data_IF_864237081457
#
_entry.id   IF_864237081457
#
_cell.length_a   1.000
_cell.length_b   1.000
_cell.length_c   1.000
_cell.angle_alpha   90.00
_cell.angle_beta   90.00
_cell.angle_gamma   90.00
#
_symmetry.space_group_name_H-M   'P 1'
#
loop_
_entity.id
_entity.type
_entity.pdbx_description
1 polymer ?
#
# COMPACT_ATOMS: atom_id res chain seq x y z
N UNK A 1 -10.40 13.31 -70.88
CA UNK A 1 -8.92 13.32 -70.16
C UNK A 1 -9.14 13.37 -68.99
N UNK A 2 -8.70 12.50 -67.62
CA UNK A 2 -8.81 12.56 -66.77
C UNK A 2 -9.71 12.29 -65.61
N UNK A 3 -9.86 11.03 -64.99
CA UNK A 3 -8.78 9.89 -64.30
C UNK A 3 -8.88 10.82 -63.15
N UNK A 4 -8.93 10.31 -61.62
CA UNK A 4 -9.30 9.12 -61.21
C UNK A 4 -9.07 9.07 -59.86
N UNK A 5 -9.59 7.93 -59.18
CA UNK A 5 -9.14 7.83 -57.02
C UNK A 5 -9.96 7.80 -56.41
N UNK A 6 -10.58 7.25 -55.93
CA UNK A 6 -11.71 6.93 -54.49
C UNK A 6 -10.23 7.31 -53.75
N UNK A 7 -10.74 7.48 -52.41
CA UNK A 7 -9.69 7.27 -51.19
C UNK A 7 -11.32 7.40 -49.87
N UNK A 8 -11.47 6.10 -49.57
CA UNK A 8 -11.98 5.65 -48.11
C UNK A 8 -10.65 5.92 -47.09
N UNK A 9 -11.22 6.68 -46.03
CA UNK A 9 -10.49 6.12 -44.46
C UNK A 9 -11.58 5.91 -43.68
N UNK A 10 -11.37 4.97 -43.25
CA UNK A 10 -12.26 4.88 -41.92
C UNK A 10 -11.48 5.08 -40.93
N UNK A 11 -11.91 6.26 -39.60
CA UNK A 11 -10.97 6.02 -38.28
C UNK A 11 -11.74 6.45 -37.18
N UNK A 12 -12.55 4.99 -36.71
CA UNK A 12 -13.01 5.32 -35.39
C UNK A 12 -12.23 5.41 -34.02
N UNK A 13 -12.95 5.51 -33.13
CA UNK A 13 -12.64 6.07 -31.57
C UNK A 13 -11.37 6.16 -31.06
N UNK A 14 -11.39 7.41 -30.59
CA UNK A 14 -10.81 6.73 -28.69
C UNK A 14 -11.28 8.05 -27.99
N UNK A 15 -12.29 7.84 -27.52
CA UNK A 15 -12.36 8.60 -25.68
C UNK A 15 -11.57 9.28 -25.36
N UNK A 16 -11.59 10.69 -24.75
CA UNK A 16 -11.59 11.88 -24.21
C UNK A 16 -11.05 11.17 -22.90
N UNK A 17 -9.76 10.75 -22.96
CA UNK A 17 -8.95 9.99 -21.26
C UNK A 17 -8.57 11.30 -20.90
N UNK A 18 -9.02 12.55 -19.96
CA UNK A 18 -8.98 12.82 -19.48
C UNK A 18 -8.29 12.28 -18.04
N UNK A 19 -6.89 11.69 -18.24
CA UNK A 19 -6.53 11.36 -16.92
C UNK A 19 -5.05 12.89 -16.77
N UNK A 20 -5.66 13.38 -16.19
CA UNK A 20 -4.49 14.71 -15.95
C UNK A 20 -4.06 13.83 -14.59
N UNK A 21 -2.85 12.78 -14.59
CA UNK A 21 -2.09 12.75 -13.62
C UNK A 21 -1.30 13.73 -12.90
N UNK A 22 -1.60 13.84 -11.72
CA UNK A 22 -1.70 14.64 -10.89
C UNK A 22 0.07 14.24 -10.42
N UNK A 23 0.75 15.08 -10.97
CA UNK A 23 2.23 15.45 -11.16
C UNK A 23 2.92 15.63 -9.76
N UNK A 24 2.92 14.67 -8.57
CA UNK A 24 3.45 14.87 -7.44
C UNK A 24 4.88 15.52 -7.19
N UNK A 25 5.04 16.30 -6.02
CA UNK A 25 6.41 16.80 -6.36
C UNK A 25 7.45 15.81 -6.21
N UNK A 26 8.41 15.67 -6.89
CA UNK A 26 9.72 14.32 -7.39
C UNK A 26 9.71 13.67 -6.52
N UNK A 27 8.80 12.35 -6.29
CA UNK A 27 8.73 11.34 -5.03
C UNK A 27 9.67 11.39 -4.19
N UNK A 28 10.03 12.06 -3.11
CA UNK A 28 11.25 11.20 -2.35
C UNK A 28 11.09 10.16 -1.86
N UNK A 29 11.95 8.88 -2.88
CA UNK A 29 11.97 7.61 -2.85
C UNK A 29 11.72 7.61 -1.35
N UNK A 30 10.97 6.17 -1.04
CA UNK A 30 11.34 6.05 0.59
C UNK A 30 12.46 5.06 1.08
N UNK A 31 12.75 4.66 -0.11
CA UNK A 31 14.62 4.13 0.16
C UNK A 31 15.68 4.96 -1.09
N UNK A 32 16.36 4.52 -0.83
CA UNK A 32 17.24 4.33 -1.71
C UNK A 32 17.63 3.13 -2.54
N UNK A 33 18.49 2.50 -2.89
CA UNK A 33 18.61 1.11 -4.12
C UNK A 33 19.24 0.24 -3.71
N UNK A 34 20.46 1.34 -2.17
CA UNK A 34 20.89 0.05 -1.37
C UNK A 34 20.09 -0.44 0.26
N UNK A 35 19.22 0.43 0.51
CA UNK A 35 18.26 0.32 1.45
C UNK A 35 17.08 -0.60 1.03
N UNK A 36 17.09 -0.43 0.11
CA UNK A 36 15.98 -1.57 -0.25
C UNK A 36 16.52 -2.92 -0.31
N UNK A 37 17.51 -2.86 -1.09
CA UNK A 37 18.25 -4.60 -0.68
C UNK A 37 18.36 -5.01 0.45
N UNK A 38 18.69 -4.40 1.17
CA UNK A 38 19.09 -4.71 2.92
C UNK A 38 17.40 -4.76 3.59
N UNK A 39 16.52 -4.33 2.61
CA UNK A 39 15.30 -4.50 3.96
C UNK A 39 14.55 -6.02 3.01
N UNK A 40 14.80 -6.31 1.68
CA UNK A 40 14.55 -7.44 0.64
C UNK A 40 15.43 -9.04 1.22
N UNK A 41 16.68 -8.33 1.47
CA UNK A 41 17.55 -9.48 2.08
C UNK A 41 17.20 -9.84 3.10
N UNK A 42 17.00 -8.99 4.06
CA UNK A 42 16.11 -9.40 5.65
C UNK A 42 14.84 -9.67 5.45
N UNK A 43 13.94 -9.76 4.74
CA UNK A 43 13.05 -10.37 4.86
C UNK A 43 12.67 -11.92 4.44
N UNK A 44 13.70 -11.88 3.32
CA UNK A 44 14.05 -13.45 2.35
C UNK A 44 15.17 -14.47 3.36
N UNK A 45 15.56 -13.64 4.66
CA UNK A 45 16.61 -14.48 5.68
C UNK A 45 15.75 -14.96 6.66
N UNK A 46 14.72 -13.81 7.04
CA UNK A 46 13.83 -14.63 8.05
C UNK A 46 12.60 -15.68 7.59
N UNK A 47 12.74 -15.79 6.27
CA UNK A 47 11.54 -16.77 5.90
C UNK A 47 11.48 -16.85 4.26
N UNK A 48 12.25 -17.54 3.68
CA UNK A 48 12.05 -18.04 2.03
C UNK A 48 10.76 -17.83 1.41
N UNK A 49 10.76 -16.32 0.50
CA UNK A 49 9.58 -15.89 -0.09
C UNK A 49 9.31 -15.76 -1.66
N UNK A 50 8.45 -15.77 -2.48
CA UNK A 50 8.50 -14.90 -3.48
C UNK A 50 8.45 -13.62 -3.83
N UNK A 51 8.83 -12.80 -4.69
CA UNK A 51 8.72 -11.45 -5.13
C UNK A 51 7.89 -10.60 -4.91
N UNK A 52 6.26 -11.13 -5.15
CA UNK A 52 5.35 -10.61 -4.75
C UNK A 52 5.03 -10.52 -3.22
N UNK A 53 5.40 -11.55 -2.55
CA UNK A 53 4.82 -11.53 -1.02
C UNK A 53 5.95 -10.40 -0.49
N UNK A 54 6.96 -10.46 -0.76
CA UNK A 54 8.07 -9.27 -0.50
C UNK A 54 7.60 -7.76 -0.55
N UNK A 55 6.62 -7.63 -1.90
CA UNK A 55 6.07 -6.38 -1.85
C UNK A 55 4.65 -6.49 -1.03
N UNK A 56 3.95 -7.48 -0.42
CA UNK A 56 2.58 -7.39 0.22
C UNK A 56 3.57 -7.37 1.67
N UNK A 57 4.78 -8.11 2.23
CA UNK A 57 5.26 -7.53 3.30
C UNK A 57 5.34 -6.62 4.16
N UNK A 58 6.19 -5.83 2.58
CA UNK A 58 6.52 -4.02 2.81
C UNK A 58 5.29 -3.03 3.14
N UNK A 59 4.53 -3.42 1.92
CA UNK A 59 2.92 -2.81 2.39
C UNK A 59 2.67 -2.74 3.81
N UNK A 60 2.35 -4.60 4.35
CA UNK A 60 1.84 -4.46 5.87
C UNK A 60 2.56 -4.01 6.85
N UNK A 61 3.67 -4.01 6.70
CA UNK A 61 4.39 -3.36 7.77
C UNK A 61 4.54 -1.83 8.15
N UNK A 62 3.81 -1.29 6.86
CA UNK A 62 3.82 0.34 6.67
C UNK A 62 2.31 0.25 6.46
N UNK A 63 1.52 -0.92 7.21
CA UNK A 63 -0.07 -0.30 6.97
C UNK A 63 -0.55 0.13 5.83
N UNK A 64 -0.28 -0.05 4.91
CA UNK A 64 -0.53 0.49 3.11
C UNK A 64 0.33 1.63 2.71
N UNK A 65 0.69 2.13 3.34
CA UNK A 65 1.56 3.32 3.31
C UNK A 65 2.47 3.17 2.61
N UNK A 66 2.99 2.29 1.60
CA UNK A 66 4.17 2.06 0.72
C UNK A 66 4.49 0.84 0.64
N UNK A 67 3.44 0.67 -1.00
CA UNK A 67 4.10 -1.10 -1.63
C UNK A 67 5.12 -0.51 -2.51
N UNK A 68 6.73 -1.29 -2.57
CA UNK A 68 7.21 -1.24 -3.50
C UNK A 68 6.61 -1.78 -4.73
N UNK A 69 7.25 -1.03 -6.08
CA UNK A 69 6.58 -1.49 -7.46
C UNK A 69 7.29 -2.49 -7.52
N UNK A 70 6.54 -3.81 -8.75
CA UNK A 70 7.42 -4.91 -9.27
C UNK A 70 8.58 -4.35 -9.95
N UNK A 71 8.62 -3.08 -10.70
CA UNK A 71 9.61 -2.92 -11.42
C UNK A 71 10.76 -2.34 -10.86
N UNK A 72 11.11 -2.48 -9.47
CA UNK A 72 11.72 -1.89 -8.36
C UNK A 72 12.27 -2.94 -7.84
N UNK A 73 11.60 -4.37 -7.29
CA UNK A 73 11.50 -4.81 -6.38
C UNK A 73 12.16 -6.27 -7.52
N UNK A 74 11.82 -6.17 -8.67
CA UNK A 74 12.75 -7.81 -9.46
C UNK A 74 13.52 -7.45 -9.96
N UNK A 75 14.06 -6.43 -10.16
CA UNK A 75 15.64 -6.21 -10.87
C UNK A 75 16.25 -5.77 -9.26
N UNK A 76 15.73 -5.48 -8.13
CA UNK A 76 16.76 -5.40 -6.94
C UNK A 76 16.94 -7.36 -6.69
N UNK A 77 15.92 -7.83 -6.47
CA UNK A 77 16.14 -9.16 -6.61
C UNK A 77 17.05 -10.08 -7.27
N UNK A 78 17.48 -9.56 -8.67
CA UNK A 78 18.44 -10.13 -9.70
C UNK A 78 19.70 -9.43 -9.13
N UNK A 79 19.64 -8.29 -8.72
CA UNK A 79 20.88 -7.80 -8.37
C UNK A 79 21.58 -8.31 -7.21
N UNK A 80 20.31 -8.88 -5.87
CA UNK A 80 20.82 -9.69 -4.90
C UNK A 80 21.50 -11.07 -5.18
N UNK A 81 20.72 -11.95 -6.66
CA UNK A 81 21.23 -12.89 -6.83
C UNK A 81 22.79 -12.60 -8.02
N UNK A 82 22.84 -11.89 -8.45
CA UNK A 82 24.22 -11.80 -9.11
C UNK A 82 25.34 -11.54 -8.15
N UNK A 83 24.76 -10.85 -6.61
CA UNK A 83 25.77 -10.50 -5.74
C UNK A 83 25.77 -11.97 -4.91
N UNK A 84 25.55 -13.03 -5.10
CA UNK A 84 25.13 -14.46 -4.35
C UNK A 84 24.66 -13.44 -2.95
N UNK A 85 23.89 -13.09 -2.60
CA UNK A 85 22.90 -12.87 -1.29
C UNK A 85 21.96 -13.87 -1.37
N UNK A 86 21.25 -13.73 -2.08
CA UNK A 86 20.37 -14.86 -2.62
C UNK A 86 20.31 -15.86 -3.55
N UNK A 87 19.74 -17.07 -3.40
CA UNK A 87 19.73 -18.40 -4.33
C UNK A 87 17.91 -18.37 -4.53
N UNK A 88 17.77 -18.49 -6.14
CA UNK A 88 16.29 -19.32 -6.32
C UNK A 88 16.53 -20.69 -6.38
N UNK A 89 15.43 -20.54 -5.48
CA UNK A 89 15.26 -22.40 -5.23
C UNK A 89 13.59 -22.45 -6.41
N UNK A 90 13.91 -23.84 -7.12
CA UNK A 90 12.73 -23.86 -7.71
C UNK A 90 11.60 -25.12 -6.66
N UNK A 91 10.95 -24.46 -6.59
CA UNK A 91 9.82 -25.33 -6.01
C UNK A 91 8.95 -26.06 -7.52
N UNK A 92 8.97 -27.57 -7.39
CA UNK A 92 8.25 -27.83 -8.34
C UNK A 92 7.14 -27.58 -9.24
N UNK A 93 7.12 -26.85 -10.26
CA UNK A 93 6.15 -26.29 -10.86
C UNK A 93 5.26 -25.29 -10.54
N UNK A 94 6.02 -24.00 -9.27
CA UNK A 94 6.09 -22.77 -8.83
C UNK A 94 6.66 -21.71 -9.14
N UNK A 95 6.23 -20.71 -8.55
CA UNK A 95 6.91 -19.30 -8.61
C UNK A 95 8.11 -19.39 -8.18
N UNK A 96 9.35 -18.81 -8.25
CA UNK A 96 10.52 -18.49 -7.81
C UNK A 96 10.92 -18.85 -6.16
N UNK A 97 10.92 -19.24 -5.35
CA UNK A 97 11.24 -18.88 -3.81
C UNK A 97 12.48 -18.19 -3.79
N UNK A 98 12.69 -18.08 -3.19
CA UNK A 98 14.26 -16.84 -2.65
C UNK A 98 14.67 -17.20 -1.21
N UNK A 99 15.71 -17.41 -1.42
CA UNK A 99 16.66 -18.08 0.24
C UNK A 99 17.60 -17.51 0.20
N UNK A 100 17.96 -16.43 1.53
CA UNK A 100 19.36 -15.98 1.48
C UNK A 100 20.31 -17.04 1.55
N UNK A 101 21.50 -16.71 1.04
CA UNK A 101 22.74 -17.62 1.57
C UNK A 101 23.47 -17.60 2.46
N UNK A 102 24.23 -17.93 2.90
CA UNK A 102 25.22 -17.84 3.96
C UNK A 102 26.56 -16.07 4.38
N UNK A 103 26.45 -15.53 2.19
CA UNK A 103 26.64 -14.50 2.33
C UNK A 103 25.88 -13.47 2.72
N UNK A 104 24.77 -14.10 2.08
CA UNK A 104 23.84 -13.03 2.16
C UNK A 104 23.57 -12.74 3.70
N UNK A 105 23.68 -13.66 4.45
CA UNK A 105 23.13 -13.52 6.25
C UNK A 105 24.27 -12.80 6.46
N UNK A 106 25.56 -12.99 6.06
CA UNK A 106 26.54 -12.10 6.72
C UNK A 106 26.72 -10.93 6.11
N UNK A 107 26.30 -10.61 5.52
CA UNK A 107 25.66 -9.02 4.83
C UNK A 107 25.03 -8.46 5.56
N UNK A 108 23.85 -8.94 6.25
CA UNK A 108 23.09 -8.52 7.12
C UNK A 108 23.40 -8.26 8.32
N UNK A 109 24.75 -9.27 9.22
CA UNK A 109 25.33 -8.49 10.34
C UNK A 109 26.29 -7.87 9.77
N UNK A 110 27.11 -7.57 9.18
CA UNK A 110 27.30 -6.59 8.81
C UNK A 110 27.26 -5.19 9.00
N UNK A 111 25.81 -5.35 8.12
CA UNK A 111 25.06 -3.78 8.32
C UNK A 111 23.89 -3.55 9.23
N UNK A 112 23.87 -4.64 10.89
CA UNK A 112 22.85 -4.95 11.49
C UNK A 112 22.20 -3.39 11.72
N UNK A 113 23.03 -2.98 12.60
CA UNK A 113 22.41 -1.09 12.95
C UNK A 113 21.33 -0.66 11.52
N UNK A 114 21.88 -0.78 10.22
CA UNK A 114 21.14 0.41 9.13
C UNK A 114 20.10 -1.00 8.84
N UNK A 115 20.03 -2.23 8.97
CA UNK A 115 18.67 -2.77 9.10
C UNK A 115 17.81 -2.70 10.27
N UNK A 116 18.23 -2.75 11.49
CA UNK A 116 17.36 -2.37 12.01
C UNK A 116 16.75 -0.87 12.25
N UNK A 117 17.34 0.24 12.23
CA UNK A 117 17.14 1.97 11.79
C UNK A 117 16.19 1.61 10.50
N UNK A 118 16.27 0.73 9.46
CA UNK A 118 15.39 0.32 8.31
C UNK A 118 13.86 0.22 8.65
N UNK A 119 13.83 -1.09 9.48
CA UNK A 119 12.72 -1.96 10.17
C UNK A 119 11.83 -0.70 10.54
N UNK A 120 12.43 0.11 11.87
CA UNK A 120 12.31 0.76 12.85
C UNK A 120 11.11 1.91 11.78
N UNK A 121 12.30 2.32 11.27
CA UNK A 121 11.36 3.29 9.69
C UNK A 121 9.82 2.67 9.53
N UNK A 122 10.20 2.08 8.99
CA UNK A 122 8.89 1.20 8.12
C UNK A 122 7.86 1.21 9.19
N UNK A 123 8.33 0.21 10.92
CA UNK A 123 6.94 0.42 11.45
C UNK A 123 6.13 1.96 12.16
N UNK A 124 7.89 2.68 12.12
CA UNK A 124 7.15 3.86 12.27
C UNK A 124 6.22 4.94 11.57
N UNK A 125 6.26 4.18 10.12
CA UNK A 125 5.29 5.07 9.04
C UNK A 125 4.00 4.05 9.40
N UNK A 126 4.38 2.73 9.41
CA UNK A 126 2.79 2.23 9.58
C UNK A 126 1.98 2.61 10.89
N UNK A 127 2.71 2.79 12.05
CA UNK A 127 2.23 3.40 13.21
C UNK A 127 1.44 4.37 13.37
N UNK A 128 2.08 5.35 12.25
CA UNK A 128 1.56 7.14 11.77
C UNK A 128 0.45 6.95 10.92
N UNK A 129 0.12 6.42 10.25
CA UNK A 129 -0.81 5.80 9.61
C UNK A 129 -2.02 4.90 10.39
N UNK A 130 -2.09 4.24 11.33
CA UNK A 130 -3.02 4.08 12.00
C UNK A 130 -3.53 4.42 12.95
N UNK A 131 -2.42 5.82 13.62
CA UNK A 131 -2.81 7.02 14.19
C UNK A 131 -3.51 8.35 13.97
N UNK A 132 -3.32 8.04 12.61
CA UNK A 132 -4.25 9.04 11.38
C UNK A 132 -5.33 8.38 11.10
N UNK A 133 -5.50 6.89 10.89
CA UNK A 133 -6.78 6.89 10.17
C UNK A 133 -7.55 6.15 11.54
N UNK A 134 -7.01 5.64 13.26
CA UNK A 134 -8.15 6.10 14.06
C UNK A 134 -8.15 7.41 14.21
N UNK A 135 -7.50 8.49 14.54
CA UNK A 135 -7.97 9.99 14.45
C UNK A 135 -9.15 10.27 13.37
N UNK A 136 -9.17 9.67 12.75
CA UNK A 136 -10.19 9.84 11.38
C UNK A 136 -11.43 9.61 11.92
N UNK A 137 -11.62 8.10 12.18
CA UNK A 137 -12.77 7.45 13.30
C UNK A 137 -13.23 8.36 14.45
N UNK A 138 -12.25 8.85 15.07
CA UNK A 138 -12.59 9.54 16.51
C UNK A 138 -12.71 11.25 15.79
N UNK A 139 -12.39 11.82 14.91
CA UNK A 139 -13.28 12.84 14.33
C UNK A 139 -14.10 12.49 14.17
N UNK A 140 -14.47 12.06 13.19
CA UNK A 140 -15.89 11.04 12.71
C UNK A 140 -16.90 11.18 13.83
N UNK A 141 -16.35 10.69 14.65
CA UNK A 141 -17.37 10.19 15.71
C UNK A 141 -17.88 11.65 16.75
N UNK A 142 -16.20 12.26 16.94
CA UNK A 142 -17.32 13.89 17.37
C UNK A 142 -17.80 14.45 17.22
N UNK A 143 -18.10 14.81 15.60
CA UNK A 143 -19.20 15.08 14.78
C UNK A 143 -20.50 14.75 15.07
N UNK A 144 -20.60 13.40 14.78
CA UNK A 144 -21.43 12.87 15.35
C UNK A 144 -22.32 12.98 16.44
N UNK A 145 -21.41 13.01 17.36
CA UNK A 145 -21.92 13.65 18.89
C UNK A 145 -21.90 15.31 19.25
N UNK A 146 -21.56 15.90 18.36
CA UNK A 146 -21.75 17.23 18.27
C UNK A 146 -23.16 17.69 17.62
N UNK A 147 -23.09 16.97 16.60
CA UNK A 147 -24.91 17.30 16.00
C UNK A 147 -25.99 16.61 17.07
N UNK A 148 -25.72 15.23 17.60
CA UNK A 148 -27.01 14.85 18.30
C UNK A 148 -27.15 15.74 19.55
N UNK A 149 -25.91 16.31 20.25
CA UNK A 149 -26.18 17.29 21.04
C UNK A 149 -27.03 18.58 20.91
N UNK A 150 -26.08 19.05 19.92
CA UNK A 150 -26.69 20.27 18.98
C UNK A 150 -28.47 20.34 19.00
N UNK A 151 -28.40 18.84 18.23
CA UNK A 151 -30.29 18.71 17.58
C UNK A 151 -31.16 18.46 18.67
N UNK A 152 -30.35 17.15 20.22
CA UNK A 152 -31.36 17.08 21.07
C UNK A 152 -31.42 17.55 22.10
N UNK A 153 -30.45 18.81 22.34
CA UNK A 153 -30.64 20.33 23.31
C UNK A 153 -31.87 21.10 22.92
N UNK A 154 -32.73 20.79 21.38
CA UNK A 154 -33.61 21.92 21.55
C UNK A 154 -34.70 21.59 22.38
N UNK A 155 -35.33 22.48 23.27
CA UNK A 155 -36.64 22.25 24.19
C UNK A 155 -37.98 21.98 23.54
N UNK A 156 -37.68 21.70 21.95
CA UNK A 156 -39.02 21.04 21.38
C UNK A 156 -38.70 19.38 20.10
N UNK A 157 -37.78 18.80 21.37
CA UNK A 157 -37.41 18.10 20.24
C UNK A 157 -38.52 16.71 20.25
N UNK A 158 -38.91 16.49 19.14
CA UNK A 158 -39.92 15.36 18.78
C UNK A 158 -39.51 14.01 19.18
N UNK A 159 -40.70 13.13 20.01
CA UNK A 159 -39.36 11.48 20.06
C UNK A 159 -39.61 10.85 18.96
N UNK A 160 -40.45 11.14 17.98
CA UNK A 160 -40.07 10.60 16.56
C UNK A 160 -38.49 10.88 16.18
N UNK A 161 -37.94 11.90 16.23
CA UNK A 161 -36.38 12.56 15.58
C UNK A 161 -35.58 11.85 17.33
N UNK A 162 -36.12 11.68 18.36
CA UNK A 162 -35.11 10.74 19.04
C UNK A 162 -34.86 8.80 18.53
N UNK A 163 -36.20 8.16 18.32
CA UNK A 163 -36.11 7.29 17.89
C UNK A 163 -35.47 7.07 16.45
N UNK A 164 -35.50 8.09 15.22
CA UNK A 164 -34.71 8.08 14.39
C UNK A 164 -33.38 8.34 14.05
N UNK A 165 -33.24 9.25 15.12
CA UNK A 165 -31.72 9.16 15.56
C UNK A 165 -31.20 8.01 15.82
N UNK A 166 -31.76 7.09 16.74
CA UNK A 166 -31.13 5.52 17.51
C UNK A 166 -31.53 4.78 16.66
N UNK A 167 -32.35 4.61 15.36
CA UNK A 167 -32.39 4.20 14.62
C UNK A 167 -31.46 3.79 13.70
N UNK A 168 -30.86 5.03 12.82
CA UNK A 168 -29.55 5.37 12.16
C UNK A 168 -28.25 5.26 12.90
N UNK A 169 -28.00 5.29 14.23
CA UNK A 169 -27.17 4.61 14.62
C UNK A 169 -26.89 3.81 14.71
N UNK A 170 -28.02 2.56 15.50
CA UNK A 170 -27.97 1.15 15.21
C UNK A 170 -27.91 0.36 13.32
N UNK A 171 -28.35 0.83 12.69
CA UNK A 171 -28.13 0.70 11.10
C UNK A 171 -26.14 1.03 10.49
N UNK A 172 -26.60 2.20 11.72
CA UNK A 172 -24.89 2.33 10.89
C UNK A 172 -23.71 1.31 11.85
N UNK A 173 -23.74 1.14 13.11
CA UNK A 173 -23.16 -0.21 13.70
C UNK A 173 -23.23 -1.69 13.48
N UNK A 174 -24.56 -2.00 12.70
CA UNK A 174 -24.74 -2.85 12.18
C UNK A 174 -24.05 -3.32 10.87
N UNK A 175 -24.06 -2.24 9.62
CA UNK A 175 -23.49 -1.91 8.81
C UNK A 175 -21.79 -2.08 8.79
N UNK A 176 -21.36 -1.72 10.25
CA UNK A 176 -19.82 -1.49 10.38
C UNK A 176 -19.25 -3.11 11.15
N UNK A 177 -20.20 -3.40 12.19
CA UNK A 177 -19.77 -4.73 12.46
C UNK A 177 -20.23 -6.01 11.26
N UNK A 178 -20.83 -6.22 9.90
CA UNK A 178 -20.46 -6.89 8.99
C UNK A 178 -19.50 -6.56 7.83
N UNK A 179 -18.58 -5.65 7.88
CA UNK A 179 -17.54 -5.58 7.44
C UNK A 179 -16.75 -6.73 7.90
#
# INVERSE_FOLDING_TARGET
MRGGGGRGFGGGDHSEGRSGGRGGPRGRRMFDGGELRLVLLKLIADEPRHGYDLIRSIEDLTGGAYAPSPGVVYPTLTLLDDMDLIAARQADGAKKLFEATATGTQHLVDNAELVEALFARLAGVGAERARTDGASVRRAMGNLREVLINKLRSEDVAIETIHAAVALIDDAAQKIERL
#
